data_IF_722864661452
#
_entry.id   IF_722864661452
#
_cell.length_a   1.000
_cell.length_b   1.000
_cell.length_c   1.000
_cell.angle_alpha   90.00
_cell.angle_beta   90.00
_cell.angle_gamma   90.00
#
_symmetry.space_group_name_H-M   'P 1'
#
loop_
_entity.id
_entity.type
_entity.pdbx_description
1 polymer ?
#
# COMPACT_ATOMS: atom_id res chain seq x y z
N UNK A 1 -9.95 -10.25 37.47
CA UNK A 1 -10.20 -9.05 36.55
C UNK A 1 -9.23 -8.25 36.11
N UNK A 2 -8.27 -8.96 36.00
CA UNK A 2 -6.74 -8.53 35.35
C UNK A 2 -6.59 -8.99 33.85
N UNK A 3 -7.39 -9.71 33.27
CA UNK A 3 -7.41 -9.80 32.11
C UNK A 3 -7.88 -9.27 30.73
N UNK A 4 -8.99 -8.56 31.35
CA UNK A 4 -9.04 -7.34 30.21
C UNK A 4 -8.45 -6.33 29.72
N UNK A 5 -7.24 -5.69 30.44
CA UNK A 5 -6.06 -4.70 29.73
C UNK A 5 -5.03 -5.96 28.59
N UNK A 6 -4.97 -7.05 28.77
CA UNK A 6 -4.13 -8.14 27.95
C UNK A 6 -5.00 -8.19 26.47
N UNK A 7 -6.32 -8.50 26.61
CA UNK A 7 -7.47 -8.48 25.73
C UNK A 7 -6.71 -7.33 24.99
N UNK A 8 -7.38 -5.93 25.18
CA UNK A 8 -7.17 -4.84 24.53
C UNK A 8 -5.82 -4.63 23.95
N UNK A 9 -5.01 -5.12 24.44
CA UNK A 9 -3.52 -4.68 23.87
C UNK A 9 -3.54 -5.98 22.06
N UNK A 10 -4.15 -6.75 22.19
CA UNK A 10 -4.14 -7.61 21.23
C UNK A 10 -5.15 -7.31 19.74
N UNK A 11 -5.37 -6.44 20.18
CA UNK A 11 -6.52 -6.18 19.37
C UNK A 11 -5.76 -4.42 18.22
N UNK A 12 -4.45 -3.92 18.87
CA UNK A 12 -3.68 -2.59 18.23
C UNK A 12 -3.27 -3.43 16.66
N UNK A 13 -2.55 -4.50 16.73
CA UNK A 13 -2.31 -5.47 16.09
C UNK A 13 -2.59 -5.38 14.12
N UNK A 14 -3.66 -4.92 13.91
CA UNK A 14 -4.59 -5.30 12.61
C UNK A 14 -4.36 -3.81 11.76
N UNK A 15 -3.39 -3.47 11.53
CA UNK A 15 -3.03 -2.44 10.27
C UNK A 15 -3.41 -4.05 8.92
N UNK A 16 -4.02 -3.55 7.64
CA UNK A 16 -4.43 -3.61 6.56
C UNK A 16 -3.28 -2.94 5.85
N UNK A 17 -2.51 -4.31 5.17
CA UNK A 17 -1.08 -4.32 4.21
C UNK A 17 -1.70 -3.60 3.16
N UNK A 18 -2.97 -3.61 2.54
CA UNK A 18 -3.90 -3.21 1.63
C UNK A 18 -4.06 -1.81 2.00
N UNK A 19 -4.71 -1.39 2.77
CA UNK A 19 -5.25 0.26 3.45
C UNK A 19 -3.77 0.92 3.56
N UNK A 20 -2.84 0.57 3.85
CA UNK A 20 -1.48 1.20 3.81
C UNK A 20 -0.54 1.34 2.35
N UNK A 21 -1.39 0.38 1.49
CA UNK A 21 -0.71 0.30 0.32
C UNK A 21 -1.25 1.42 -0.61
N UNK A 22 -2.54 1.20 -0.64
CA UNK A 22 -3.57 1.78 -0.98
C UNK A 22 -3.78 3.91 -0.95
N UNK A 23 -3.00 3.94 0.48
CA UNK A 23 -2.84 5.19 1.14
C UNK A 23 -1.47 5.46 0.37
N UNK A 24 -0.29 4.67 0.22
CA UNK A 24 0.75 5.64 -0.54
C UNK A 24 0.68 5.52 -2.08
N UNK A 25 -0.15 4.51 -2.61
CA UNK A 25 -0.22 4.27 -4.64
C UNK A 25 -1.16 5.89 -4.25
N UNK A 26 -1.81 6.12 -3.70
CA UNK A 26 -3.04 7.52 -3.89
C UNK A 26 -2.07 8.86 -3.72
N UNK A 27 -1.54 8.85 -3.02
CA UNK A 27 -0.22 9.96 -2.76
C UNK A 27 0.65 10.15 -3.72
N UNK A 28 1.22 8.90 -4.37
CA UNK A 28 1.93 8.85 -5.40
C UNK A 28 1.37 9.16 -6.45
N UNK A 29 0.23 8.99 -6.65
CA UNK A 29 -0.94 9.84 -7.92
C UNK A 29 -0.86 11.19 -8.03
N UNK A 30 -1.37 11.65 -6.62
CA UNK A 30 -1.66 12.97 -6.45
C UNK A 30 0.21 13.57 -6.94
N UNK A 31 0.92 12.68 -7.16
CA UNK A 31 2.24 13.56 -7.51
C UNK A 31 2.67 13.69 -8.73
N UNK A 32 1.71 12.66 -9.46
CA UNK A 32 2.32 12.37 -10.98
C UNK A 32 1.31 13.42 -11.51
N UNK A 33 -0.45 13.82 -11.23
CA UNK A 33 -0.99 15.03 -11.45
C UNK A 33 -0.70 16.37 -10.94
N UNK A 34 0.46 16.88 -10.20
CA UNK A 34 1.39 18.13 -10.14
C UNK A 34 2.29 17.93 -11.56
N UNK A 35 2.71 16.90 -11.92
CA UNK A 35 4.17 16.63 -12.94
C UNK A 35 3.36 17.66 -14.54
N UNK A 36 4.54 18.23 -15.01
CA UNK A 36 4.10 18.56 -16.68
C UNK A 36 3.47 17.62 -17.13
N UNK A 37 2.60 17.90 -18.41
CA UNK A 37 2.10 16.83 -19.22
C UNK A 37 3.06 15.74 -19.94
N UNK A 38 4.12 16.46 -19.95
CA UNK A 38 5.02 15.50 -20.54
C UNK A 38 5.70 14.68 -20.02
N UNK A 39 5.80 14.66 -18.67
CA UNK A 39 6.40 13.77 -17.42
C UNK A 39 5.03 12.88 -16.97
N UNK A 40 3.94 13.22 -17.17
CA UNK A 40 2.53 12.37 -16.20
C UNK A 40 2.36 10.96 -16.60
N UNK A 41 2.61 11.02 -18.26
CA UNK A 41 2.28 9.53 -18.87
C UNK A 41 3.25 8.22 -18.44
N UNK A 42 4.44 9.24 -18.02
CA UNK A 42 5.57 8.27 -17.20
C UNK A 42 5.42 8.41 -16.21
N UNK A 43 4.86 9.19 -15.11
CA UNK A 43 5.10 8.82 -13.95
C UNK A 43 3.27 7.75 -13.45
N UNK A 44 2.00 8.07 -14.48
CA UNK A 44 1.32 7.24 -13.97
C UNK A 44 1.27 5.94 -14.17
N UNK A 45 2.06 5.45 -15.37
CA UNK A 45 2.51 3.94 -15.34
C UNK A 45 2.86 3.05 -14.47
N UNK A 46 3.81 3.93 -13.53
CA UNK A 46 4.55 3.22 -12.37
C UNK A 46 3.61 3.07 -10.96
N UNK A 47 2.86 4.07 -11.05
CA UNK A 47 1.43 3.89 -9.79
C UNK A 47 0.25 4.06 -10.20
N UNK A 48 -0.10 2.91 -11.07
CA UNK A 48 -0.89 2.31 -11.47
C UNK A 48 -1.26 0.54 -11.38
N UNK A 49 -0.44 0.43 -10.48
CA UNK A 49 -0.22 -1.22 -10.14
C UNK A 49 -1.49 -1.48 -9.33
N UNK A 50 -2.08 -2.56 -9.34
CA UNK A 50 -3.08 -2.82 -8.59
C UNK A 50 -2.51 -3.73 -7.13
N UNK A 51 -3.14 -3.80 -5.68
CA UNK A 51 -2.49 -4.41 -4.88
C UNK A 51 -2.30 -6.03 -4.88
N UNK A 52 -3.58 -6.85 -5.88
CA UNK A 52 -3.38 -7.69 -5.97
C UNK A 52 -2.03 -8.18 -6.48
N UNK A 53 -1.85 -7.26 -8.01
CA UNK A 53 -0.86 -7.93 -8.69
C UNK A 53 0.48 -7.42 -7.69
N UNK A 54 0.69 -6.32 -7.11
CA UNK A 54 1.92 -6.29 -6.31
C UNK A 54 2.19 -7.24 -5.48
N UNK A 55 0.75 -8.12 -4.47
CA UNK A 55 1.04 -8.77 -3.58
C UNK A 55 1.81 -10.46 -4.20
N UNK A 56 1.35 -10.73 -5.86
CA UNK A 56 1.30 -11.51 -6.37
C UNK A 56 3.12 -11.43 -6.68
N UNK A 57 3.35 -10.74 -7.53
CA UNK A 57 4.70 -10.03 -7.96
C UNK A 57 5.42 -10.28 -6.65
N UNK A 58 5.25 -9.63 -5.26
CA UNK A 58 6.03 -10.05 -4.53
C UNK A 58 6.37 -11.13 -3.11
N UNK A 59 5.39 -11.97 -3.50
CA UNK A 59 5.75 -13.77 -3.34
C UNK A 59 6.08 -14.08 -4.32
N UNK A 60 6.32 -13.89 -5.50
CA UNK A 60 7.09 -14.63 -6.53
C UNK A 60 8.14 -14.18 -6.64
N UNK A 61 9.15 -12.80 -6.17
CA UNK A 61 10.16 -12.60 -5.34
C UNK A 61 10.41 -13.12 -4.37
N UNK A 62 10.03 -13.80 -3.49
CA UNK A 62 10.37 -13.90 -2.21
C UNK A 62 10.86 -15.80 -2.59
N UNK A 63 10.12 -16.28 -3.93
CA UNK A 63 10.52 -17.79 -4.25
C UNK A 63 11.77 -17.95 -4.80
N UNK A 64 12.46 -16.93 -5.10
CA UNK A 64 13.72 -16.95 -5.94
C UNK A 64 14.90 -16.94 -4.82
#
# INVERSE_FOLDING_TARGET
MKILPIILLLFSTACSQQAVYDNIQHHHRLECEQQPPAQYDDCIKEVSQSYKDYQREREQAKEQ
#
